data_IF_871494994573
#
_entry.id   IF_871494994573
#
_cell.length_a   1.000
_cell.length_b   1.000
_cell.length_c   1.000
_cell.angle_alpha   90.00
_cell.angle_beta   90.00
_cell.angle_gamma   90.00
#
_symmetry.space_group_name_H-M   'P 1'
#
loop_
_entity.id
_entity.type
_entity.pdbx_description
1 polymer ?
#
# COMPACT_ATOMS: atom_id res chain seq x y z
N UNK A 1 6.85 -12.86 -0.54
CA UNK A 1 5.54 -12.52 0.77
C UNK A 1 4.34 -12.78 -0.02
N UNK A 2 4.10 -11.96 -1.60
CA UNK A 2 2.50 -12.18 -1.71
C UNK A 2 1.84 -13.64 -1.86
N UNK A 3 2.30 -14.45 -2.15
CA UNK A 3 1.84 -15.72 -1.97
C UNK A 3 1.40 -15.97 -0.45
N UNK A 4 2.31 -15.84 0.29
CA UNK A 4 2.22 -15.85 1.87
C UNK A 4 0.52 -14.89 2.32
N UNK A 5 0.81 -13.73 1.66
CA UNK A 5 -0.11 -12.52 2.31
C UNK A 5 -1.43 -13.14 1.39
N UNK A 6 -1.55 -13.91 0.37
CA UNK A 6 -3.16 -14.38 -0.06
C UNK A 6 -3.32 -15.88 0.07
N UNK A 7 -2.85 -16.47 1.43
CA UNK A 7 -3.20 -17.80 1.73
C UNK A 7 -4.15 -17.33 2.98
N UNK A 8 -4.54 -18.65 3.32
CA UNK A 8 -5.52 -18.95 4.32
C UNK A 8 -4.07 -19.05 5.78
N UNK A 9 -4.52 -18.29 6.56
CA UNK A 9 -3.31 -18.37 8.17
C UNK A 9 -4.13 -19.70 8.74
N UNK A 10 -3.29 -20.46 9.45
CA UNK A 10 -3.07 -21.52 9.86
C UNK A 10 -2.43 -21.26 10.91
N UNK A 11 -2.81 -22.36 12.25
CA UNK A 11 -1.39 -22.93 13.28
C UNK A 11 -0.51 -23.06 12.79
N UNK A 12 -0.05 -23.63 12.08
CA UNK A 12 1.17 -23.75 10.63
C UNK A 12 1.63 -22.70 10.21
N UNK A 13 1.21 -21.65 9.95
CA UNK A 13 1.71 -20.45 9.08
C UNK A 13 2.71 -20.26 10.09
N UNK A 14 3.17 -20.58 11.27
CA UNK A 14 3.83 -20.08 12.11
C UNK A 14 5.30 -20.27 11.68
N UNK A 15 5.21 -21.48 10.97
CA UNK A 15 6.99 -21.94 10.61
C UNK A 15 7.12 -21.28 9.01
N UNK A 16 6.44 -20.04 8.36
CA UNK A 16 6.60 -19.46 7.21
C UNK A 16 7.33 -18.20 7.72
N UNK A 17 8.02 -18.09 9.29
CA UNK A 17 8.85 -16.75 9.64
C UNK A 17 9.76 -16.40 8.22
N UNK A 18 10.79 -17.26 7.27
CA UNK A 18 10.81 -16.11 6.31
C UNK A 18 9.94 -15.19 5.26
N UNK A 19 8.65 -15.45 5.52
CA UNK A 19 8.09 -14.43 5.02
C UNK A 19 8.13 -13.08 5.58
N UNK A 20 8.13 -13.07 7.02
CA UNK A 20 8.17 -11.60 7.58
C UNK A 20 9.14 -10.80 7.27
N UNK A 21 8.53 -9.85 6.91
CA UNK A 21 9.42 -8.74 5.57
C UNK A 21 10.05 -7.40 7.54
N UNK A 22 11.23 -7.16 7.06
CA UNK A 22 11.68 -6.55 8.26
C UNK A 22 12.33 -5.51 7.41
N UNK A 23 11.73 -3.80 7.84
CA UNK A 23 11.12 -2.77 7.03
C UNK A 23 12.57 -1.99 8.07
N UNK A 24 13.22 -1.05 7.66
CA UNK A 24 14.27 0.17 8.21
C UNK A 24 13.92 1.35 7.78
N UNK A 25 12.37 1.70 8.95
CA UNK A 25 12.39 2.95 8.98
C UNK A 25 13.11 3.96 8.98
N UNK A 26 14.07 3.87 9.33
CA UNK A 26 15.13 5.14 9.17
C UNK A 26 16.06 5.36 7.61
N UNK A 27 16.29 3.90 6.83
CA UNK A 27 16.57 4.05 5.23
C UNK A 27 15.56 4.43 4.78
N UNK A 28 14.06 4.18 5.04
CA UNK A 28 13.14 4.69 4.40
C UNK A 28 12.65 5.96 4.38
N UNK A 29 13.09 6.82 5.49
CA UNK A 29 13.10 8.19 5.83
C UNK A 29 13.90 8.70 4.70
N UNK A 30 15.06 8.52 4.66
CA UNK A 30 16.27 8.74 4.11
C UNK A 30 15.79 8.88 2.26
N UNK A 31 15.18 7.56 2.01
CA UNK A 31 14.66 7.42 0.53
C UNK A 31 13.54 8.43 0.65
N UNK A 32 12.91 8.98 1.05
CA UNK A 32 11.68 9.62 0.76
C UNK A 32 12.38 10.94 0.70
N UNK A 33 12.85 11.82 1.99
CA UNK A 33 13.56 12.76 1.45
C UNK A 33 14.24 12.85 -0.06
N UNK A 34 15.38 12.14 -0.58
CA UNK A 34 16.18 11.99 -1.60
C UNK A 34 14.88 11.52 -2.56
N UNK A 35 13.82 11.14 -2.73
CA UNK A 35 12.40 11.14 -3.93
C UNK A 35 12.05 12.55 -3.88
N UNK A 36 11.74 12.99 -2.47
CA UNK A 36 11.02 14.52 -3.02
C UNK A 36 12.02 15.61 -3.16
N UNK A 37 13.08 15.58 -3.03
CA UNK A 37 14.14 16.08 -3.22
C UNK A 37 14.54 15.96 -5.24
N UNK A 38 14.97 14.71 -5.62
CA UNK A 38 14.99 14.45 -6.75
C UNK A 38 13.85 14.70 -7.58
N UNK A 39 12.27 14.62 -7.07
CA UNK A 39 11.06 15.32 -7.68
C UNK A 39 11.38 16.85 -8.31
N UNK A 40 12.52 17.53 -7.43
CA UNK A 40 12.16 18.87 -7.58
C UNK A 40 13.02 19.13 -8.62
N UNK A 41 14.32 18.19 -9.23
CA UNK A 41 15.00 18.58 -10.11
C UNK A 41 14.68 18.07 -11.84
N UNK A 42 13.33 17.85 -11.66
CA UNK A 42 13.28 17.89 -13.06
C UNK A 42 13.52 16.63 -13.90
N UNK A 43 14.36 16.16 -13.01
CA UNK A 43 15.37 14.83 -13.97
C UNK A 43 14.85 13.11 -13.70
N UNK A 44 13.48 13.02 -13.53
CA UNK A 44 12.76 12.05 -13.40
C UNK A 44 11.22 12.20 -14.53
N UNK A 45 11.52 10.50 -15.07
CA UNK A 45 10.68 10.17 -16.19
C UNK A 45 9.77 9.89 -15.70
N UNK A 46 10.09 8.58 -14.73
CA UNK A 46 8.69 7.83 -13.78
C UNK A 46 9.33 7.18 -12.44
N UNK A 47 8.85 6.71 -11.80
CA UNK A 47 9.08 6.15 -9.92
C UNK A 47 8.20 5.57 -10.19
N UNK A 48 8.72 3.92 -9.68
CA UNK A 48 7.92 3.18 -8.77
C UNK A 48 8.21 2.23 -7.58
N UNK A 49 7.74 2.59 -6.73
CA UNK A 49 8.38 1.91 -5.41
C UNK A 49 8.40 0.51 -5.62
N UNK A 50 9.58 -0.62 -5.07
CA UNK A 50 9.89 -1.82 -5.28
C UNK A 50 8.76 -2.86 -4.15
N UNK A 51 7.49 -3.32 -4.40
CA UNK A 51 6.84 -4.60 -3.40
C UNK A 51 6.51 -5.48 -3.62
N UNK A 52 5.69 -6.08 -3.86
CA UNK A 52 5.63 -7.63 -4.04
C UNK A 52 6.40 -7.73 -5.80
N UNK A 53 7.21 -9.04 -5.82
CA UNK A 53 7.87 -9.58 -6.61
C UNK A 53 8.61 -8.27 -7.34
N UNK A 54 9.03 -7.41 -6.51
CA UNK A 54 10.48 -6.52 -6.36
C UNK A 54 10.74 -6.01 -8.18
N UNK A 55 11.54 -6.20 -8.79
CA UNK A 55 12.17 -5.41 -9.82
C UNK A 55 11.32 -6.17 -10.83
N UNK A 56 10.87 -7.17 -11.49
CA UNK A 56 9.96 -7.72 -12.42
C UNK A 56 9.14 -7.44 -12.25
N UNK A 57 8.59 -7.16 -11.23
CA UNK A 57 7.11 -6.18 -10.91
C UNK A 57 7.44 -4.92 -11.49
N UNK A 58 8.49 -4.40 -10.81
CA UNK A 58 8.42 -2.13 -10.95
C UNK A 58 9.17 -2.69 -12.51
N UNK A 59 9.75 -3.29 -13.02
CA UNK A 59 9.71 -3.12 -14.31
C UNK A 59 9.27 -3.66 -15.16
N UNK A 60 8.26 -3.98 -15.36
CA UNK A 60 7.04 -4.92 -15.83
C UNK A 60 5.69 -3.35 -15.81
N UNK A 61 5.41 -3.05 -15.06
CA UNK A 61 4.24 -1.77 -14.88
C UNK A 61 4.97 -0.24 -15.59
N UNK A 62 6.48 -0.40 -14.93
CA UNK A 62 6.86 0.95 -15.56
C UNK A 62 7.03 0.85 -17.02
N UNK A 63 7.88 -0.30 -17.37
CA UNK A 63 7.41 -0.46 -19.00
C UNK A 63 6.12 -0.46 -20.07
N UNK A 64 5.37 -0.97 -19.32
CA UNK A 64 3.78 -1.14 -20.04
C UNK A 64 3.18 0.04 -19.96
N UNK A 65 3.13 1.01 -18.84
CA UNK A 65 2.29 2.22 -18.51
C UNK A 65 3.05 3.16 -19.33
N UNK A 66 4.66 2.86 -19.69
CA UNK A 66 5.29 3.58 -20.86
C UNK A 66 4.98 3.30 -21.89
N UNK A 67 4.82 2.06 -22.53
CA UNK A 67 4.35 1.43 -23.98
C UNK A 67 6.28 1.43 -23.87
N UNK A 68 6.95 1.28 -23.28
CA UNK A 68 8.52 0.85 -23.61
C UNK A 68 8.59 -0.36 -22.85
N UNK A 69 10.26 -1.07 -23.33
CA UNK A 69 10.79 -2.46 -22.64
C UNK A 69 12.06 -1.85 -22.06
N UNK A 70 13.07 -2.61 -20.82
CA UNK A 70 13.85 -2.37 -20.53
C UNK A 70 14.86 -3.55 -20.45
N UNK A 71 16.31 -2.99 -20.91
CA UNK A 71 17.41 -4.23 -20.38
C UNK A 71 17.64 -3.97 -19.36
N UNK A 72 17.81 -4.96 -18.20
CA UNK A 72 18.31 -4.64 -16.47
C UNK A 72 19.68 -6.01 -16.68
N UNK A 73 20.44 -5.15 -16.54
CA UNK A 73 21.92 -6.44 -15.75
C UNK A 73 21.84 -6.28 -14.47
N UNK A 74 21.33 -7.78 -13.76
CA UNK A 74 21.25 -8.27 -12.66
C UNK A 74 22.58 -8.10 -11.85
N UNK A 75 23.50 -8.06 -12.45
CA UNK A 75 25.14 -8.14 -11.83
C UNK A 75 25.65 -6.52 -11.30
N UNK A 76 24.87 -5.81 -11.56
CA UNK A 76 24.32 -3.97 -11.34
C UNK A 76 23.65 -3.98 -9.98
N UNK A 77 23.03 -4.82 -9.76
CA UNK A 77 21.54 -4.65 -8.83
C UNK A 77 22.62 -4.99 -7.15
N UNK A 78 22.62 -3.77 -6.06
CA UNK A 78 23.14 -3.75 -5.28
C UNK A 78 22.66 -5.39 -4.38
N UNK A 79 23.12 -6.18 -3.81
CA UNK A 79 22.76 -7.55 -3.25
C UNK A 79 23.59 -7.19 -1.50
N UNK A 80 22.53 -8.01 -0.81
CA UNK A 80 22.63 -8.17 0.51
C UNK A 80 23.64 -9.47 1.34
N UNK A 81 23.49 -10.55 -0.19
CA UNK A 81 23.73 -11.64 0.22
C UNK A 81 24.86 -12.02 -1.18
N UNK A 82 25.89 -13.15 -0.67
CA UNK A 82 26.48 -13.57 -2.19
C UNK A 82 26.27 -14.49 -2.59
N UNK A 83 26.09 -15.30 -3.92
CA UNK A 83 25.30 -16.38 -4.57
C UNK A 83 24.23 -16.47 -4.70
N UNK A 84 23.47 -15.44 -5.03
CA UNK A 84 21.82 -15.36 -5.10
C UNK A 84 21.64 -15.71 -6.78
N UNK A 85 20.59 -16.77 -6.88
CA UNK A 85 20.32 -16.73 -8.38
C UNK A 85 19.53 -15.53 -9.15
N UNK A 86 19.57 -15.85 -10.27
CA UNK A 86 18.65 -14.43 -10.99
C UNK A 86 17.61 -14.19 -11.00
N UNK A 87 16.31 -15.51 -10.25
CA UNK A 87 15.11 -15.41 -10.29
C UNK A 87 15.02 -15.29 -8.78
N UNK A 88 15.96 -14.83 -7.91
CA UNK A 88 15.79 -14.74 -6.55
C UNK A 88 16.20 -12.85 -6.07
N UNK A 89 16.98 -12.37 -7.40
CA UNK A 89 17.48 -11.14 -7.49
C UNK A 89 16.23 -9.98 -7.50
N UNK A 90 15.02 -11.06 -9.14
CA UNK A 90 13.69 -10.54 -9.42
C UNK A 90 12.79 -10.06 -8.84
N UNK A 91 12.63 -11.71 -7.87
CA UNK A 91 11.29 -11.68 -7.18
C UNK A 91 11.56 -11.10 -5.75
N UNK A 92 12.95 -11.15 -5.60
CA UNK A 92 13.51 -10.55 -4.25
C UNK A 92 12.28 -9.01 -3.49
N UNK A 93 11.43 -9.38 -2.45
CA UNK A 93 10.80 -8.53 -1.79
C UNK A 93 11.94 -7.79 -0.47
N UNK A 94 12.89 -7.54 -0.77
CA UNK A 94 13.43 -6.55 -0.12
C UNK A 94 12.83 -5.29 0.17
N UNK A 95 13.03 -4.51 1.58
CA UNK A 95 12.14 -3.34 1.72
C UNK A 95 13.19 -2.19 1.55
N UNK A 96 12.86 -1.05 1.43
CA UNK A 96 12.91 0.41 0.94
C UNK A 96 14.24 0.35 -0.08
N UNK A 97 13.51 0.39 -1.46
CA UNK A 97 14.09 0.48 -2.75
C UNK A 97 13.17 0.86 -3.76
N UNK A 98 13.28 1.51 -4.55
CA UNK A 98 12.69 2.71 -5.59
C UNK A 98 13.60 2.19 -6.95
N UNK A 99 12.43 1.57 -7.94
CA UNK A 99 13.12 2.04 -9.43
C UNK A 99 12.90 3.67 -9.74
N UNK A 100 13.79 4.15 -10.27
CA UNK A 100 13.61 5.25 -11.06
C UNK A 100 14.39 5.37 -12.48
N UNK A 101 13.02 5.78 -13.35
CA UNK A 101 14.05 5.73 -15.06
C UNK A 101 14.11 7.71 -14.86
N UNK A 102 14.98 8.03 -15.43
CA UNK A 102 15.62 9.27 -15.42
C UNK A 102 15.88 9.65 -17.12
N UNK A 103 15.88 10.82 -16.99
CA UNK A 103 16.46 11.54 -18.33
C UNK A 103 17.75 11.08 -18.86
N UNK A 104 18.06 10.90 -19.98
CA UNK A 104 19.52 10.59 -20.00
C UNK A 104 20.60 11.92 -20.42
N UNK A 105 21.32 11.77 -19.41
CA UNK A 105 22.41 12.89 -19.13
C UNK A 105 22.38 13.99 -18.28
N UNK A 106 21.03 13.50 -17.31
CA UNK A 106 21.04 14.43 -15.87
C UNK A 106 20.84 12.77 -15.05
N UNK A 107 22.17 11.80 -15.45
CA UNK A 107 22.39 11.13 -14.24
C UNK A 107 23.21 11.32 -12.98
N UNK A 108 24.35 12.89 -13.34
CA UNK A 108 25.04 13.26 -12.38
C UNK A 108 23.95 14.13 -11.43
N UNK A 109 22.69 14.37 -11.50
CA UNK A 109 21.96 15.79 -10.75
C UNK A 109 21.23 14.26 -10.09
N UNK A 110 21.23 12.97 -10.70
CA UNK A 110 20.02 11.70 -9.66
C UNK A 110 21.20 11.64 -8.44
N UNK A 111 22.61 11.11 -8.88
CA UNK A 111 23.89 10.81 -8.13
C UNK A 111 23.96 11.82 -6.79
N UNK A 112 23.65 13.27 -7.24
CA UNK A 112 24.54 14.27 -6.38
C UNK A 112 23.05 13.93 -5.32
N UNK A 113 22.19 14.15 -5.53
CA UNK A 113 21.10 13.83 -4.69
C UNK A 113 20.55 12.67 -3.78
N UNK A 114 20.95 11.53 -4.24
CA UNK A 114 21.00 10.25 -3.26
C UNK A 114 22.51 10.20 -2.64
N UNK A 115 23.69 10.89 -3.33
CA UNK A 115 24.98 10.75 -2.88
C UNK A 115 24.96 11.55 -1.21
N UNK A 116 23.84 12.64 -1.38
CA UNK A 116 23.71 13.76 -0.51
C UNK A 116 23.10 13.19 0.77
N UNK A 117 22.60 12.56 0.52
CA UNK A 117 21.29 11.51 1.58
C UNK A 117 21.92 10.18 1.92
N UNK A 118 22.97 9.99 1.70
CA UNK A 118 23.96 8.59 1.32
C UNK A 118 23.16 7.39 1.56
N UNK A 119 22.65 7.15 -0.29
CA UNK A 119 21.66 6.11 -0.31
C UNK A 119 22.01 5.95 -1.70
N UNK A 120 22.62 4.58 -1.39
CA UNK A 120 23.06 3.81 -2.78
C UNK A 120 22.28 4.08 -4.21
N UNK A 121 22.65 4.85 -5.32
CA UNK A 121 22.31 4.80 -6.50
C UNK A 121 22.74 3.96 -7.77
N UNK A 122 22.47 3.20 -8.22
CA UNK A 122 23.25 2.46 -9.57
C UNK A 122 22.07 1.99 -10.23
N UNK A 123 22.78 2.66 -11.68
CA UNK A 123 22.34 2.70 -12.75
C UNK A 123 22.47 0.96 -13.29
N UNK A 124 21.09 0.16 -13.55
CA UNK A 124 20.74 -1.13 -13.71
C UNK A 124 20.44 -1.42 -14.96
N UNK A 125 20.27 -0.91 -15.69
CA UNK A 125 19.80 -0.62 -16.87
C UNK A 125 19.31 0.55 -17.62
N UNK A 126 18.81 0.24 -18.86
CA UNK A 126 17.93 1.17 -19.58
C UNK A 126 16.90 0.74 -20.44
N UNK A 127 15.65 1.66 -20.83
CA UNK A 127 14.85 2.02 -21.37
C UNK A 127 15.16 1.75 -22.93
N UNK A 128 14.78 0.71 -23.37
CA UNK A 128 14.36 0.74 -25.02
C UNK A 128 13.12 0.63 -25.48
N UNK A 129 12.92 1.06 -27.20
CA UNK A 129 11.58 1.04 -27.71
C UNK A 129 11.15 -0.36 -28.08
N UNK A 130 11.03 -0.84 -27.72
CA UNK A 130 10.29 -2.39 -27.89
C UNK A 130 9.65 -2.99 -26.49
N UNK A 131 8.42 -3.59 -26.88
CA UNK A 131 7.48 -3.81 -25.44
C UNK A 131 8.19 -5.35 -24.88
N UNK A 132 9.53 -5.44 -24.09
CA UNK A 132 10.25 -6.26 -23.76
C UNK A 132 11.27 -6.28 -22.85
N UNK A 133 11.36 -7.11 -21.75
CA UNK A 133 11.82 -7.03 -20.56
C UNK A 133 12.92 -8.05 -20.88
N UNK A 134 14.53 -7.40 -20.89
CA UNK A 134 15.64 -8.04 -20.88
C UNK A 134 16.19 -8.15 -19.84
N UNK A 135 16.79 -9.42 -19.12
CA UNK A 135 17.37 -9.71 -17.93
C UNK A 135 18.48 -10.33 -18.01
N UNK A 136 19.70 -9.72 -18.05
CA UNK A 136 20.97 -10.31 -18.32
C UNK A 136 22.04 -10.66 -17.11
N UNK A 137 22.40 -11.33 -16.75
CA UNK A 137 23.76 -12.04 -15.46
C UNK A 137 24.29 -13.05 -16.17
N UNK A 138 25.73 -12.33 -15.67
CA UNK A 138 26.79 -12.66 -16.15
C UNK A 138 26.97 -12.49 -17.89
N UNK A 139 26.74 -11.42 -18.27
CA UNK A 139 26.10 -11.46 -20.17
C UNK A 139 25.77 -12.13 -20.52
N UNK A 140 24.95 -12.88 -19.48
CA UNK A 140 23.36 -14.48 -20.22
C UNK A 140 22.44 -13.44 -20.07
N UNK A 141 21.54 -13.75 -21.28
CA UNK A 141 20.23 -13.50 -21.16
C UNK A 141 19.48 -14.59 -20.07
N UNK A 142 18.88 -14.20 -19.11
CA UNK A 142 18.45 -15.15 -17.95
C UNK A 142 16.77 -15.15 -18.18
N UNK A 143 16.32 -13.91 -18.62
CA UNK A 143 14.39 -13.86 -18.87
C UNK A 143 14.46 -12.95 -19.66
N UNK A 144 13.70 -13.29 -21.09
CA UNK A 144 12.70 -12.70 -21.69
C UNK A 144 11.37 -12.31 -21.57
N UNK A 145 11.03 -11.37 -21.45
CA UNK A 145 9.24 -11.47 -21.02
C UNK A 145 8.57 -10.14 -21.93
N UNK A 146 7.69 -10.25 -22.43
CA UNK A 146 6.95 -8.83 -22.97
C UNK A 146 6.45 -8.08 -21.96
N UNK A 147 6.85 -6.93 -21.55
CA UNK A 147 6.04 -6.29 -20.88
C UNK A 147 4.69 -6.10 -20.04
N UNK A 148 3.91 -5.92 -21.52
CA UNK A 148 2.67 -5.99 -21.65
C UNK A 148 2.10 -7.00 -21.18
N UNK A 149 2.51 -8.18 -20.88
CA UNK A 149 1.73 -9.48 -20.71
C UNK A 149 2.01 -9.64 -18.92
N UNK A 150 3.05 -8.95 -18.21
CA UNK A 150 3.51 -8.85 -16.89
C UNK A 150 2.51 -7.97 -15.88
N UNK A 151 1.52 -7.56 -16.46
CA UNK A 151 0.41 -6.09 -15.70
C UNK A 151 -0.54 -6.36 -15.71
N UNK A 152 -1.60 -5.99 -14.42
CA UNK A 152 -2.95 -6.14 -14.87
C UNK A 152 -3.79 -5.89 -16.19
N UNK A 153 -4.38 -6.05 -17.04
CA UNK A 153 -4.70 -6.47 -17.77
C UNK A 153 -4.27 -6.67 -18.95
N UNK A 154 -3.03 -7.22 -18.76
CA UNK A 154 -1.96 -7.97 -19.63
C UNK A 154 -2.21 -8.83 -20.71
N UNK A 155 -3.42 -9.89 -20.14
CA UNK A 155 -4.09 -11.27 -20.66
C UNK A 155 -3.69 -11.76 -19.70
N UNK A 156 -3.68 -11.68 -18.49
CA UNK A 156 -3.65 -12.96 -17.37
C UNK A 156 -5.38 -13.11 -17.59
N UNK A 157 -5.59 -14.39 -17.38
CA UNK A 157 -6.26 -15.01 -17.15
C UNK A 157 -7.99 -14.29 -15.72
N UNK A 158 -8.81 -13.89 -16.41
CA UNK A 158 -9.88 -13.29 -16.02
C UNK A 158 -10.80 -14.19 -15.08
N UNK A 159 -11.05 -14.97 -13.85
CA UNK A 159 -11.57 -15.75 -13.51
C UNK A 159 -13.21 -15.62 -13.21
N UNK A 160 -13.98 -15.75 -14.06
CA UNK A 160 -15.26 -15.73 -13.97
C UNK A 160 -15.78 -16.81 -12.84
N UNK A 161 -16.10 -16.79 -11.64
CA UNK A 161 -16.56 -17.96 -10.50
C UNK A 161 -17.86 -17.66 -10.52
N UNK A 162 -18.48 -19.13 -10.98
CA UNK A 162 -19.55 -19.75 -10.32
C UNK A 162 -19.85 -18.89 -9.01
N UNK A 163 -20.89 -17.95 -8.21
CA UNK A 163 -21.03 -17.42 -7.62
C UNK A 163 -22.94 -18.27 -6.89
N UNK A 164 -22.82 -17.94 -5.62
CA UNK A 164 -24.48 -18.55 -5.23
C UNK A 164 -24.69 -17.46 -4.07
N UNK A 165 -26.06 -17.14 -3.91
CA UNK A 165 -26.19 -16.46 -2.61
C UNK A 165 -26.28 -17.19 -1.43
N UNK A 166 -25.41 -17.07 -0.48
CA UNK A 166 -25.52 -17.65 0.95
C UNK A 166 -26.34 -18.10 1.26
N UNK A 167 -26.12 -19.17 1.94
CA UNK A 167 -27.73 -19.33 2.64
C UNK A 167 -28.13 -18.40 4.40
N UNK A 168 -27.12 -17.96 5.13
CA UNK A 168 -27.08 -16.52 6.10
C UNK A 168 -27.62 -15.84 5.90
N UNK A 169 -27.44 -15.20 4.40
CA UNK A 169 -28.38 -13.98 4.11
C UNK A 169 -29.62 -13.68 4.30
N UNK A 170 -30.59 -15.00 3.64
CA UNK A 170 -32.08 -15.09 4.11
C UNK A 170 -32.30 -15.61 5.32
N UNK A 171 -31.57 -15.87 6.26
CA UNK A 171 -31.49 -15.80 7.86
C UNK A 171 -31.50 -14.49 8.28
N UNK A 172 -30.30 -13.73 7.86
CA UNK A 172 -30.81 -12.22 8.72
C UNK A 172 -31.56 -11.35 8.07
N UNK A 173 -32.31 -11.80 6.71
CA UNK A 173 -33.49 -10.85 6.38
C UNK A 173 -34.68 -11.32 7.12
N UNK A 174 -34.86 -12.92 8.11
CA UNK A 174 -35.95 -12.72 9.57
C UNK A 174 -35.91 -11.77 9.89
N UNK A 175 -34.85 -11.33 10.93
CA UNK A 175 -34.78 -10.47 11.65
C UNK A 175 -35.42 -9.13 11.34
N UNK A 176 -36.36 -8.61 12.51
CA UNK A 176 -37.04 -7.60 12.87
C UNK A 176 -36.82 -6.81 13.50
N UNK A 177 -36.41 -5.55 13.69
CA UNK A 177 -36.46 -4.64 15.23
C UNK A 177 -36.97 -4.87 16.32
N UNK A 178 -38.51 -4.87 15.43
CA UNK A 178 -40.05 -4.92 16.35
C UNK A 178 -39.49 -5.91 17.30
N UNK A 179 -39.20 -7.29 16.93
CA UNK A 179 -39.30 -8.24 18.01
C UNK A 179 -38.04 -8.20 19.38
N UNK A 180 -37.44 -7.33 19.24
CA UNK A 180 -36.24 -6.97 20.28
C UNK A 180 -36.90 -5.83 21.14
N UNK A 181 -37.25 -6.57 22.39
CA UNK A 181 -37.92 -5.56 23.29
C UNK A 181 -36.78 -4.63 24.12
N UNK A 182 -37.44 -3.89 24.11
CA UNK A 182 -36.85 -2.98 25.20
C UNK A 182 -36.26 -3.25 26.51
N UNK A 183 -35.36 -2.76 26.69
CA UNK A 183 -34.88 -3.04 28.03
C UNK A 183 -35.12 -2.00 29.04
N UNK A 184 -35.68 -2.78 30.11
CA UNK A 184 -36.04 -2.21 31.76
C UNK A 184 -35.09 -1.21 32.25
N UNK A 185 -32.97 -1.66 32.15
CA UNK A 185 -32.37 -0.92 32.71
C UNK A 185 -31.50 -0.46 31.59
N UNK A 186 -31.50 1.14 30.78
CA UNK A 186 -30.91 1.34 30.16
C UNK A 186 -29.21 1.95 30.95
N UNK A 187 -29.02 2.21 32.02
CA UNK A 187 -27.78 2.19 32.43
C UNK A 187 -27.23 1.12 32.40
N UNK A 188 -27.49 -0.21 33.10
CA UNK A 188 -26.60 -1.82 32.43
C UNK A 188 -26.64 -1.82 31.11
N UNK A 189 -27.39 -1.68 30.08
CA UNK A 189 -27.16 -1.88 28.54
C UNK A 189 -26.14 -0.17 28.10
N UNK A 190 -26.24 0.54 28.48
CA UNK A 190 -25.05 1.55 28.29
C UNK A 190 -23.71 1.12 28.73
N UNK A 191 -23.52 0.54 30.31
CA UNK A 191 -22.35 0.37 30.65
C UNK A 191 -22.03 -0.71 29.81
N UNK A 192 -23.19 -2.06 29.43
CA UNK A 192 -22.15 -2.76 28.44
C UNK A 192 -21.46 -2.55 27.29
N UNK A 193 -22.23 -1.41 26.61
CA UNK A 193 -21.86 -1.17 25.19
C UNK A 193 -20.63 -0.42 25.54
N UNK A 194 -20.44 0.88 26.64
CA UNK A 194 -18.79 1.53 26.52
C UNK A 194 -17.79 0.47 26.68
N UNK A 195 -18.08 -0.55 27.20
CA UNK A 195 -16.76 -1.99 27.81
C UNK A 195 -16.96 -2.39 26.41
N UNK A 196 -17.47 -2.80 25.57
CA UNK A 196 -17.36 -3.32 24.24
C UNK A 196 -15.80 -2.96 23.86
N UNK A 197 -15.14 -3.98 23.16
CA UNK A 197 -13.86 -3.25 22.61
C UNK A 197 -14.07 -2.80 21.22
N UNK A 198 -15.18 -2.57 20.34
CA UNK A 198 -15.47 -1.85 19.57
C UNK A 198 -16.29 -0.81 19.50
N UNK A 199 -16.66 -0.30 20.21
CA UNK A 199 -16.92 0.82 21.17
C UNK A 199 -15.96 1.62 22.17
N UNK A 200 -15.50 0.74 22.95
CA UNK A 200 -14.71 1.99 23.93
C UNK A 200 -13.34 2.50 23.19
N UNK A 201 -12.94 3.22 24.05
CA UNK A 201 -11.77 4.36 23.69
C UNK A 201 -10.54 3.58 23.09
N UNK A 202 -10.17 3.90 22.18
CA UNK A 202 -9.01 3.13 21.32
C UNK A 202 -7.69 4.14 21.53
N UNK A 203 -7.66 4.89 22.66
CA UNK A 203 -6.55 5.36 23.01
C UNK A 203 -5.43 5.08 23.23
N UNK A 204 -5.29 3.82 24.05
CA UNK A 204 -4.15 3.10 24.12
C UNK A 204 -3.47 2.76 22.73
N UNK A 205 -4.38 2.77 21.35
CA UNK A 205 -3.65 2.14 20.39
C UNK A 205 -3.13 3.89 19.80
N UNK A 206 -3.48 4.79 20.14
CA UNK A 206 -2.44 6.00 19.21
C UNK A 206 -2.40 6.91 20.49
N UNK A 207 -2.00 6.56 21.74
CA UNK A 207 -0.83 6.88 22.47
C UNK A 207 0.34 6.24 22.55
N UNK A 208 0.46 5.07 21.65
CA UNK A 208 1.57 4.97 21.12
C UNK A 208 2.72 5.22 20.24
N UNK A 209 1.84 6.36 18.98
CA UNK A 209 2.31 6.71 18.19
C UNK A 209 2.59 8.59 18.58
N UNK A 210 3.80 9.01 17.94
CA UNK A 210 3.98 10.57 17.74
C UNK A 210 2.82 10.99 16.82
N UNK A 211 2.51 12.04 17.19
CA UNK A 211 1.19 12.48 16.64
C UNK A 211 1.45 14.13 16.24
N UNK A 212 2.72 14.69 16.73
CA UNK A 212 2.93 15.79 16.82
C UNK A 212 4.87 16.60 16.09
N UNK A 213 4.78 15.62 15.39
CA UNK A 213 6.11 15.72 14.56
C UNK A 213 5.65 16.32 13.33
N UNK A 214 6.53 17.25 13.20
CA UNK A 214 5.84 18.69 11.91
C UNK A 214 4.75 19.20 12.13
N UNK A 215 4.38 19.03 13.33
CA UNK A 215 2.87 20.13 13.54
C UNK A 215 2.26 20.32 12.62
N UNK A 216 1.38 19.10 11.72
CA UNK A 216 0.64 19.14 10.88
C UNK A 216 -0.74 18.23 11.34
N UNK A 217 -0.45 17.40 12.52
CA UNK A 217 -1.80 16.67 12.72
C UNK A 217 -2.51 18.22 13.82
N UNK A 218 -4.27 18.49 13.21
CA UNK A 218 -4.99 19.54 13.91
C UNK A 218 -5.73 19.04 15.12
N UNK A 219 -5.75 17.38 15.07
CA UNK A 219 -6.93 16.85 15.95
C UNK A 219 -6.15 16.17 17.58
N UNK A 220 -5.38 16.52 17.71
CA UNK A 220 -4.73 16.31 18.77
C UNK A 220 -5.04 16.31 20.50
N UNK A 221 -5.57 17.64 20.07
CA UNK A 221 -5.60 18.66 21.18
C UNK A 221 -7.27 18.81 21.37
N UNK A 222 -7.76 18.35 19.99
CA UNK A 222 -9.02 18.88 19.47
C UNK A 222 -9.90 17.87 18.40
N UNK A 223 -9.92 16.77 19.71
CA UNK A 223 -10.77 15.19 18.78
C UNK A 223 -11.97 15.49 17.79
N UNK A 224 -11.66 15.05 16.57
CA UNK A 224 -12.73 15.21 15.55
C UNK A 224 -13.28 13.71 14.94
N UNK A 225 -13.97 13.86 14.01
CA UNK A 225 -14.51 12.31 13.58
C UNK A 225 -13.59 11.68 12.67
N UNK A 226 -12.78 12.50 12.14
CA UNK A 226 -11.86 12.06 10.86
C UNK A 226 -10.44 13.00 11.47
N UNK A 227 -9.41 12.52 10.76
CA UNK A 227 -7.68 13.01 10.96
C UNK A 227 -8.24 14.07 10.24
N UNK A 228 -7.27 15.13 10.98
CA UNK A 228 -7.10 16.49 9.99
C UNK A 228 -5.71 16.63 9.76
N UNK A 229 -4.87 17.05 8.97
CA UNK A 229 -3.87 17.48 8.61
C UNK A 229 -3.51 18.70 8.06
N UNK A 230 -3.04 19.67 8.10
CA UNK A 230 -2.73 20.30 8.00
C UNK A 230 -1.62 20.85 6.87
N UNK A 231 -2.23 21.69 5.58
CA UNK A 231 -0.84 21.75 4.82
C UNK A 231 -0.19 23.21 4.73
N UNK A 232 1.10 22.76 5.10
CA UNK A 232 2.06 24.34 5.62
C UNK A 232 1.78 24.70 3.91
N UNK A 233 2.06 26.31 4.56
CA UNK A 233 1.93 26.92 3.17
C UNK A 233 0.97 27.57 2.41
N UNK A 234 -0.10 26.66 2.82
CA UNK A 234 -1.71 27.10 2.39
C UNK A 234 -2.54 27.83 3.51
N UNK A 235 -3.76 27.85 3.32
CA UNK A 235 -5.16 27.96 3.66
C UNK A 235 -5.97 26.64 3.95
N UNK A 236 -5.38 25.19 3.41
CA UNK A 236 -6.15 23.96 3.28
C UNK A 236 -5.62 23.47 4.12
N UNK A 237 -6.22 22.09 4.69
CA UNK A 237 -6.27 21.05 5.62
C UNK A 237 -6.82 19.31 4.42
N UNK A 238 -5.88 18.79 4.72
CA UNK A 238 -6.61 17.20 4.64
C UNK A 238 -7.63 16.51 5.45
N UNK A 239 -8.48 16.05 5.31
CA UNK A 239 -9.21 15.54 5.98
C UNK A 239 -9.08 14.07 5.54
N UNK A 240 -9.34 13.41 6.51
CA UNK A 240 -9.13 11.55 6.15
C UNK A 240 -9.68 11.07 7.40
N UNK A 241 -10.58 9.81 6.90
CA UNK A 241 -11.00 8.83 7.17
C UNK A 241 -10.82 7.19 6.98
N UNK A 242 -11.28 6.42 7.97
CA UNK A 242 -11.24 4.85 6.91
C UNK A 242 -12.54 4.30 8.19
N UNK A 243 -13.58 4.00 7.66
CA UNK A 243 -14.87 2.87 7.85
C UNK A 243 -15.49 2.26 7.56
N UNK A 244 -15.92 1.29 7.93
CA UNK A 244 -16.43 -0.36 7.64
C UNK A 244 -17.13 -0.92 8.61
N UNK A 245 -18.51 -1.03 8.73
CA UNK A 245 -19.07 -1.91 9.50
C UNK A 245 -19.18 -3.37 8.93
N UNK A 246 -18.39 -4.46 9.98
CA UNK A 246 -18.49 -5.45 9.01
C UNK A 246 -19.27 -6.37 9.61
N UNK A 247 -20.13 -5.81 10.58
CA UNK A 247 -21.57 -7.23 10.84
C UNK A 247 -22.60 -6.32 10.21
N UNK A 248 -22.93 -5.08 9.28
CA UNK A 248 -23.70 -4.88 7.98
C UNK A 248 -22.75 -5.25 6.88
N UNK A 249 -21.74 -5.38 6.79
CA UNK A 249 -21.70 -5.91 5.48
C UNK A 249 -22.08 -7.86 5.33
N UNK A 250 -21.49 -8.28 6.65
CA UNK A 250 -22.22 -9.24 6.58
C UNK A 250 -23.93 -10.10 6.60
N UNK A 251 -24.61 -8.72 7.15
CA UNK A 251 -25.86 -8.85 7.22
C UNK A 251 -26.42 -8.63 5.81
N UNK A 252 -26.17 -7.64 5.13
CA UNK A 252 -26.20 -7.29 3.88
C UNK A 252 -25.38 -6.43 3.25
N UNK A 253 -24.42 -7.12 2.39
CA UNK A 253 -23.29 -7.17 1.64
C UNK A 253 -23.36 -5.51 1.05
N UNK A 254 -24.33 -5.57 0.02
CA UNK A 254 -24.95 -4.06 -0.69
C UNK A 254 -24.98 -3.17 -0.24
N UNK A 255 -26.09 -3.18 1.22
CA UNK A 255 -26.27 -2.06 2.02
C UNK A 255 -25.51 -1.60 2.89
N UNK A 256 -24.21 -2.31 3.71
CA UNK A 256 -23.06 -2.51 4.16
C UNK A 256 -22.14 -1.71 3.48
N UNK A 257 -21.66 -2.04 2.29
CA UNK A 257 -20.94 -1.21 1.78
C UNK A 257 -21.11 0.02 1.60
N UNK A 258 -22.51 0.22 1.04
CA UNK A 258 -23.34 1.57 0.92
C UNK A 258 -22.98 2.63 2.33
N UNK A 259 -23.08 1.95 3.39
CA UNK A 259 -22.98 2.53 4.93
C UNK A 259 -22.04 2.95 4.99
N UNK A 260 -20.72 1.69 5.21
CA UNK A 260 -19.66 2.47 5.17
C UNK A 260 -18.77 3.34 3.88
N UNK A 261 -19.26 3.88 2.99
CA UNK A 261 -19.18 5.03 2.20
C UNK A 261 -19.88 5.96 2.59
N UNK A 262 -20.83 5.74 2.73
CA UNK A 262 -21.76 7.18 3.40
C UNK A 262 -21.36 7.68 4.74
N UNK A 263 -21.03 6.49 5.73
CA UNK A 263 -20.14 6.74 7.20
C UNK A 263 -19.11 7.94 7.14
N UNK A 264 -18.04 7.11 6.25
CA UNK A 264 -16.74 8.07 5.36
C UNK A 264 -16.84 9.24 5.14
N UNK A 265 -17.91 9.72 4.57
CA UNK A 265 -18.46 10.74 3.84
C UNK A 265 -18.81 11.80 5.36
N UNK A 266 -20.00 10.88 5.93
CA UNK A 266 -20.04 11.66 7.22
C UNK A 266 -19.33 12.34 7.95
N UNK A 267 -18.19 11.51 8.60
CA UNK A 267 -17.39 11.71 9.34
C UNK A 267 -15.97 12.63 9.04
N UNK A 268 -15.76 12.81 7.40
CA UNK A 268 -15.04 14.18 6.65
C UNK A 268 -16.23 15.03 6.87
N UNK A 269 -17.60 15.28 6.38
CA UNK A 269 -18.24 16.01 6.75
C UNK A 269 -18.27 17.15 7.81
N UNK A 270 -18.42 16.35 9.01
CA UNK A 270 -18.64 16.84 10.46
C UNK A 270 -17.49 17.66 11.24
N UNK A 271 -16.49 16.96 10.49
CA UNK A 271 -15.03 17.42 10.66
C UNK A 271 -14.58 19.05 10.08
N UNK A 272 -15.54 18.64 8.90
CA UNK A 272 -15.87 20.37 7.86
C UNK A 272 -15.20 20.36 6.89
N UNK A 273 -14.82 18.84 6.27
CA UNK A 273 -14.36 18.64 4.74
C UNK A 273 -15.21 18.57 3.67
N UNK A 274 -15.03 18.46 2.58
CA UNK A 274 -15.60 18.22 1.52
C UNK A 274 -14.78 16.54 0.80
N UNK A 275 -16.15 15.47 0.90
CA UNK A 275 -16.12 14.16 0.48
C UNK A 275 -15.58 14.50 -0.93
N UNK A 276 -13.84 13.91 -1.38
CA UNK A 276 -14.05 13.85 -2.61
C UNK A 276 -13.12 12.50 -3.48
#
# INVERSE_FOLDING_TARGET
GATFASSDITEDSADDIPSIQVGDPFQEKLLLEATLELNQTGAIVGMQDMGAAGIICSTSEMAAKGEHGMKINLDKVPLRQHNIEPFEILLSESQERMLVVIEKGKEKIVEKVFDKWDINCVIIGEVIAEDRLYFYMNDRLVADVPASTLVLGGGAPVYEREYKKPAYYNEYKKFSIDNVPEPDDFKKVALTLIRNPNIASKRWVYEQYDTMVRTNNMSTNFPSDAGLVNIKGTRSAMVLTVDCNSRYVMADPNKGTQIAVAEAARNIVCSGGEPV
#
